data_IF_272771776338
#
_entry.id   IF_272771776338
#
_cell.length_a   1.000
_cell.length_b   1.000
_cell.length_c   1.000
_cell.angle_alpha   90.00
_cell.angle_beta   90.00
_cell.angle_gamma   90.00
#
_symmetry.space_group_name_H-M   'P 1'
#
loop_
_entity.id
_entity.type
_entity.pdbx_description
1 polymer ?
#
# COMPACT_ATOMS: atom_id res chain seq x y z
N UNK A 1 25.87 8.16 -17.80
CA UNK A 1 25.36 7.64 -16.95
C UNK A 1 24.10 8.06 -16.29
N UNK A 2 23.60 7.05 -15.67
CA UNK A 2 22.40 7.28 -15.26
C UNK A 2 21.95 7.40 -13.43
N UNK A 3 21.39 8.27 -13.73
CA UNK A 3 21.24 9.35 -12.30
C UNK A 3 20.11 8.95 -11.34
N UNK A 4 19.77 8.48 -10.29
CA UNK A 4 18.27 8.72 -9.33
C UNK A 4 18.56 9.61 -8.45
N UNK A 5 16.96 10.55 -8.41
CA UNK A 5 17.17 11.29 -7.53
C UNK A 5 15.75 10.93 -6.54
N UNK A 6 15.86 10.99 -5.37
CA UNK A 6 15.18 10.69 -4.60
C UNK A 6 14.92 11.72 -3.60
N UNK A 7 13.38 12.16 -3.08
CA UNK A 7 12.86 12.85 -2.35
C UNK A 7 12.08 11.99 -1.28
N UNK A 8 12.29 12.75 -0.11
CA UNK A 8 11.21 12.30 1.01
C UNK A 8 10.59 11.01 1.23
N UNK A 9 9.64 10.60 1.56
CA UNK A 9 9.20 9.35 1.82
C UNK A 9 9.38 8.84 3.24
N UNK A 10 9.33 7.62 3.31
CA UNK A 10 9.21 6.78 4.70
C UNK A 10 10.57 5.81 4.56
N UNK A 11 10.64 4.77 5.14
CA UNK A 11 11.64 3.46 5.45
C UNK A 11 11.48 3.05 4.50
N UNK A 12 10.62 2.81 3.23
CA UNK A 12 10.47 2.14 2.18
C UNK A 12 11.66 3.22 1.04
N UNK A 13 11.47 4.35 1.06
CA UNK A 13 12.33 5.05 0.43
C UNK A 13 14.00 4.67 0.71
N UNK A 14 14.25 4.66 1.83
CA UNK A 14 15.33 4.29 2.89
C UNK A 14 15.98 2.81 2.06
N UNK A 15 15.28 2.15 1.82
CA UNK A 15 15.28 0.46 1.31
C UNK A 15 15.20 0.08 0.06
N UNK A 16 14.60 1.36 -0.66
CA UNK A 16 14.75 1.75 -2.22
C UNK A 16 15.97 2.13 -2.46
N UNK A 17 16.48 3.20 -1.88
CA UNK A 17 17.84 3.88 -2.22
C UNK A 17 18.82 2.92 -2.28
N UNK A 18 19.16 2.33 -0.84
CA UNK A 18 19.45 1.06 -0.60
C UNK A 18 20.53 0.00 -1.73
N UNK A 19 18.83 -0.31 -1.91
CA UNK A 19 18.96 -1.62 -3.27
C UNK A 19 19.48 -0.99 -4.20
N UNK A 20 18.86 -0.09 -4.40
CA UNK A 20 19.63 0.58 -6.11
C UNK A 20 20.58 0.82 -5.82
N UNK A 21 21.51 1.52 -5.02
CA UNK A 21 22.75 1.15 -4.87
C UNK A 21 23.34 0.10 -4.78
N UNK A 22 23.18 -0.91 -4.31
CA UNK A 22 23.52 -2.50 -4.48
C UNK A 22 23.58 -3.02 -5.76
N UNK A 23 22.57 -2.58 -6.82
CA UNK A 23 22.63 -2.68 -7.93
C UNK A 23 23.35 -1.92 -8.83
N UNK A 24 24.43 -1.26 -8.02
CA UNK A 24 25.30 -0.22 -8.97
C UNK A 24 25.13 1.06 -9.32
N UNK A 25 23.67 1.70 -9.83
CA UNK A 25 22.82 2.96 -9.50
C UNK A 25 23.45 3.86 -9.09
N UNK A 26 23.81 4.91 -9.44
CA UNK A 26 23.75 6.43 -8.47
C UNK A 26 22.55 6.70 -8.22
N UNK A 27 22.71 6.87 -6.89
CA UNK A 27 21.31 7.32 -6.35
C UNK A 27 21.83 8.62 -5.43
N UNK A 28 21.14 9.76 -5.78
CA UNK A 28 21.23 11.05 -4.89
C UNK A 28 19.69 10.95 -4.16
N UNK A 29 20.26 11.89 -2.51
CA UNK A 29 18.66 11.79 -1.78
C UNK A 29 18.48 12.99 -1.35
N UNK A 30 17.74 13.24 -0.97
CA UNK A 30 16.74 14.77 -0.33
C UNK A 30 15.88 14.74 0.40
N UNK A 31 16.08 14.82 2.06
CA UNK A 31 14.85 14.31 2.54
C UNK A 31 14.20 12.61 2.73
N UNK A 32 15.32 11.85 2.52
CA UNK A 32 15.03 10.47 2.66
C UNK A 32 15.34 10.13 3.96
N UNK A 33 14.16 9.38 4.89
CA UNK A 33 14.52 9.12 6.21
C UNK A 33 16.46 8.32 6.61
N UNK A 34 17.00 8.69 7.19
CA UNK A 34 18.28 7.93 7.50
C UNK A 34 19.18 7.89 6.38
N UNK A 35 19.03 8.17 5.10
CA UNK A 35 20.16 9.09 4.43
C UNK A 35 20.74 10.55 4.65
N UNK A 36 22.04 10.57 4.27
CA UNK A 36 22.43 12.07 4.05
C UNK A 36 22.30 12.50 2.83
N UNK A 37 21.68 14.12 3.10
CA UNK A 37 21.13 14.99 2.12
C UNK A 37 22.25 14.93 1.83
N UNK A 38 22.78 14.89 0.49
CA UNK A 38 23.75 15.56 -0.51
C UNK A 38 23.51 17.02 -0.78
N UNK A 39 22.10 17.59 -0.65
CA UNK A 39 22.10 19.02 -1.52
C UNK A 39 21.58 19.55 0.09
N UNK A 40 21.79 20.77 0.10
CA UNK A 40 21.33 22.16 1.29
C UNK A 40 18.91 22.01 0.95
N UNK A 41 19.33 22.71 -0.88
CA UNK A 41 17.85 22.48 -0.79
C UNK A 41 17.77 21.94 -2.21
N UNK A 42 15.91 22.17 -2.32
CA UNK A 42 15.44 21.67 -3.59
C UNK A 42 16.21 22.61 -4.71
N UNK A 43 15.68 23.97 -5.06
CA UNK A 43 16.81 24.88 -5.84
C UNK A 43 17.85 24.45 -6.52
N UNK A 44 18.99 24.14 -5.18
CA UNK A 44 20.77 24.13 -5.42
C UNK A 44 20.42 22.85 -6.39
N UNK A 45 19.71 21.39 -5.55
CA UNK A 45 19.46 20.38 -6.11
C UNK A 45 19.03 20.02 -7.74
N UNK A 46 17.77 20.93 -8.09
CA UNK A 46 17.71 20.94 -9.44
C UNK A 46 18.67 21.87 -10.35
N UNK A 47 19.22 22.45 -9.64
CA UNK A 47 19.91 23.43 -10.94
C UNK A 47 21.15 22.48 -10.85
N UNK A 48 21.81 21.89 -9.99
CA UNK A 48 22.88 21.24 -10.22
C UNK A 48 22.82 20.06 -11.41
N UNK A 49 21.73 19.47 -11.27
CA UNK A 49 21.10 18.32 -12.58
C UNK A 49 21.03 19.17 -13.48
N UNK A 50 20.44 20.43 -13.74
CA UNK A 50 20.73 20.58 -15.25
C UNK A 50 21.97 20.79 -15.72
N UNK A 51 22.81 21.51 -15.13
CA UNK A 51 23.94 21.51 -15.12
C UNK A 51 25.28 20.72 -15.31
N UNK A 52 24.64 19.38 -14.91
CA UNK A 52 25.65 18.44 -15.07
C UNK A 52 25.72 17.40 -16.07
N UNK A 53 26.69 17.92 -17.28
CA UNK A 53 26.87 17.05 -18.57
C UNK A 53 27.55 15.95 -18.47
N UNK A 54 27.84 15.00 -17.31
CA UNK A 54 28.25 13.56 -17.08
C UNK A 54 27.01 12.94 -17.06
N UNK A 55 25.85 13.33 -16.61
CA UNK A 55 24.66 12.54 -17.01
C UNK A 55 23.73 12.41 -18.10
N UNK A 56 23.67 10.97 -18.63
CA UNK A 56 22.97 10.80 -20.06
C UNK A 56 21.37 10.74 -19.15
N UNK A 57 20.90 10.24 -17.98
CA UNK A 57 19.44 10.33 -18.07
C UNK A 57 19.31 10.13 -16.28
N UNK A 58 18.17 11.38 -15.82
CA UNK A 58 17.69 11.63 -14.73
C UNK A 58 17.21 11.44 -14.38
N UNK A 59 16.27 10.43 -13.48
CA UNK A 59 15.24 9.55 -12.94
C UNK A 59 15.02 10.46 -11.54
N UNK A 60 13.66 10.78 -11.55
CA UNK A 60 13.14 11.20 -10.12
C UNK A 60 12.33 10.37 -9.54
N UNK A 61 12.41 9.94 -7.74
CA UNK A 61 11.73 8.63 -7.61
C UNK A 61 11.19 9.66 -6.35
N UNK A 62 10.00 9.45 -6.48
CA UNK A 62 8.75 10.11 -5.51
C UNK A 62 8.38 9.28 -4.58
N UNK A 63 7.92 9.09 -3.43
CA UNK A 63 7.39 8.49 -2.46
C UNK A 63 6.21 7.81 -2.80
N UNK A 64 6.13 6.99 -2.09
CA UNK A 64 4.27 6.07 -2.06
C UNK A 64 3.74 6.44 -0.46
N UNK A 65 2.31 6.90 -0.90
CA UNK A 65 1.70 8.19 -1.67
C UNK A 65 3.04 9.05 -1.99
N UNK A 66 3.14 10.08 -3.51
CA UNK A 66 3.69 10.84 -3.26
C UNK A 66 3.21 12.47 -2.16
N UNK A 67 1.71 12.25 -2.48
CA UNK A 67 1.56 13.62 -1.29
C UNK A 67 0.39 12.68 -0.35
N UNK A 68 0.74 12.70 0.68
CA UNK A 68 -0.71 12.64 1.79
C UNK A 68 -1.59 13.79 2.22
N UNK A 69 -1.85 14.89 2.29
CA UNK A 69 -2.31 16.04 1.94
C UNK A 69 -2.53 16.40 0.85
N UNK A 70 -2.14 15.81 -0.86
CA UNK A 70 -2.21 16.01 -2.13
C UNK A 70 -1.38 17.36 -2.00
N UNK A 71 -0.63 17.95 -1.61
CA UNK A 71 -0.25 19.18 -1.22
C UNK A 71 1.83 19.62 -1.57
N UNK A 72 2.11 18.62 -0.23
CA UNK A 72 3.33 18.82 0.05
C UNK A 72 3.64 16.94 -0.58
N UNK A 73 5.72 17.06 -1.05
CA UNK A 73 5.87 15.65 -0.64
C UNK A 73 5.76 15.11 0.42
N UNK A 74 5.47 13.92 0.58
CA UNK A 74 5.12 13.10 1.55
C UNK A 74 7.09 12.41 2.05
N UNK A 75 6.87 12.90 3.62
CA UNK A 75 8.48 13.16 3.93
C UNK A 75 9.04 14.32 3.54
N UNK A 76 8.72 15.31 3.05
CA UNK A 76 9.33 16.43 2.53
C UNK A 76 8.28 17.98 2.74
N UNK A 77 7.95 18.17 4.15
CA UNK A 77 6.98 19.27 3.80
C UNK A 77 7.33 20.36 3.43
N UNK A 78 8.54 21.06 3.50
CA UNK A 78 9.07 22.21 2.41
C UNK A 78 9.13 22.17 1.28
N UNK A 79 8.40 20.98 0.80
CA UNK A 79 8.30 20.86 -0.77
C UNK A 79 7.00 20.96 -1.18
N UNK A 80 6.26 21.91 -2.26
CA UNK A 80 5.49 21.16 -2.73
C UNK A 80 5.49 20.86 -4.30
N UNK A 81 4.47 19.59 -4.63
CA UNK A 81 4.10 19.37 -5.92
C UNK A 81 4.24 20.29 -6.65
N UNK A 82 3.78 21.84 -6.53
CA UNK A 82 3.99 22.69 -7.70
C UNK A 82 5.29 22.98 -8.18
N UNK A 83 6.27 22.73 -7.06
CA UNK A 83 8.04 23.12 -7.46
C UNK A 83 8.36 22.11 -7.84
N UNK A 84 7.78 20.37 -7.88
CA UNK A 84 8.09 19.44 -8.73
C UNK A 84 8.09 19.71 -9.89
N UNK A 85 6.81 20.21 -10.18
CA UNK A 85 6.00 20.34 -11.43
C UNK A 85 7.11 21.47 -12.33
N UNK A 86 7.24 22.60 -11.60
CA UNK A 86 7.65 23.53 -12.31
C UNK A 86 9.61 23.20 -12.37
N UNK A 87 10.01 21.98 -11.78
CA UNK A 87 11.52 21.46 -12.16
C UNK A 87 11.51 20.42 -13.50
N UNK A 88 10.44 19.60 -13.28
CA UNK A 88 10.83 18.40 -14.51
C UNK A 88 11.27 18.62 -15.50
N UNK A 89 11.57 19.63 -16.10
CA UNK A 89 12.52 20.04 -17.37
C UNK A 89 13.99 19.50 -16.88
N UNK A 90 14.18 19.30 -15.78
CA UNK A 90 15.44 18.71 -15.13
C UNK A 90 15.63 17.17 -15.30
N UNK A 91 14.26 16.55 -15.52
CA UNK A 91 14.59 15.24 -15.38
C UNK A 91 14.22 14.44 -16.88
N UNK A 92 14.25 13.22 -17.29
CA UNK A 92 14.43 12.27 -18.29
C UNK A 92 13.07 11.25 -18.13
N UNK A 93 12.81 11.29 -16.73
CA UNK A 93 11.41 10.66 -16.39
C UNK A 93 11.65 10.58 -14.62
N UNK A 94 9.87 10.31 -14.45
CA UNK A 94 9.17 10.70 -12.74
C UNK A 94 8.62 9.02 -13.01
N UNK A 95 9.24 8.53 -11.43
CA UNK A 95 8.55 7.23 -11.07
C UNK A 95 8.22 7.86 -9.39
N UNK A 96 6.98 7.33 -8.84
CA UNK A 96 6.55 7.25 -8.35
C UNK A 96 4.99 6.61 -7.78
N UNK A 97 4.79 6.57 -6.28
CA UNK A 97 3.26 6.37 -6.09
C UNK A 97 2.27 6.69 -5.57
N UNK A 98 0.86 6.44 -6.68
CA UNK A 98 -0.43 7.36 -6.47
C UNK A 98 0.20 8.88 -6.83
N UNK A 99 0.68 9.08 -7.89
CA UNK A 99 1.04 10.22 -8.41
C UNK A 99 -0.40 10.89 -8.61
N UNK A 100 -0.08 12.38 -7.72
CA UNK A 100 -1.54 13.14 -8.19
C UNK A 100 -1.46 14.05 -9.46
N UNK A 101 -3.01 13.56 -10.01
CA UNK A 101 -3.46 14.14 -11.33
C UNK A 101 -2.73 15.47 -11.54
N UNK A 102 -2.24 16.20 -11.33
CA UNK A 102 -1.61 17.57 -11.92
C UNK A 102 -0.35 17.55 -11.90
N UNK A 103 0.28 16.47 -10.94
CA UNK A 103 1.89 16.23 -11.76
C UNK A 103 1.76 15.33 -12.88
N UNK A 104 0.86 14.44 -13.30
CA UNK A 104 0.91 13.34 -14.34
C UNK A 104 0.39 14.37 -15.44
N UNK A 105 0.00 15.46 -15.33
CA UNK A 105 -0.89 16.88 -16.35
C UNK A 105 0.68 17.48 -16.64
N UNK A 106 1.40 17.58 -15.52
CA UNK A 106 2.51 18.59 -15.57
C UNK A 106 3.61 17.69 -16.47
N UNK A 107 3.67 16.39 -15.82
CA UNK A 107 4.27 15.63 -16.91
C UNK A 107 4.10 15.58 -18.36
N UNK A 108 2.97 15.13 -18.43
CA UNK A 108 2.36 15.51 -19.53
C UNK A 108 2.31 16.97 -20.57
N UNK A 109 2.65 17.64 -20.06
CA UNK A 109 2.57 19.27 -20.72
C UNK A 109 4.25 19.23 -21.18
N UNK A 110 5.29 18.60 -20.25
CA UNK A 110 6.16 18.97 -20.07
C UNK A 110 6.75 17.77 -20.84
N UNK A 111 6.49 17.20 -21.70
CA UNK A 111 6.71 15.77 -22.53
C UNK A 111 7.90 14.38 -21.66
N UNK A 112 7.69 14.87 -20.19
CA UNK A 112 8.22 13.53 -19.65
C UNK A 112 7.64 12.29 -19.11
N UNK A 113 7.74 11.35 -19.45
CA UNK A 113 7.28 10.01 -19.02
C UNK A 113 7.32 9.58 -17.48
N UNK A 114 6.44 9.28 -17.13
CA UNK A 114 6.02 8.64 -16.02
C UNK A 114 5.92 7.39 -15.30
N UNK A 115 5.86 6.90 -14.20
CA UNK A 115 5.17 5.47 -13.95
C UNK A 115 5.02 5.91 -12.42
N UNK A 116 3.72 5.15 -12.12
CA UNK A 116 2.85 4.93 -11.24
C UNK A 116 2.72 3.60 -10.42
N UNK A 117 4.07 3.33 -9.66
CA UNK A 117 3.95 1.87 -8.89
C UNK A 117 2.67 1.22 -8.46
N UNK A 118 1.53 2.21 -7.90
CA UNK A 118 0.59 1.75 -7.64
C UNK A 118 -0.53 1.09 -8.69
N UNK A 119 -0.45 1.44 -10.05
CA UNK A 119 -0.58 0.94 -11.08
C UNK A 119 -0.34 -0.50 -11.45
N UNK A 120 0.77 -0.16 -11.33
CA UNK A 120 1.86 -1.96 -11.55
C UNK A 120 1.17 -3.39 -10.60
N UNK A 121 0.47 -4.30 -11.29
CA UNK A 121 -0.39 -5.00 -10.99
C UNK A 121 0.86 -6.33 -10.17
N UNK A 122 2.39 -6.15 -10.91
CA UNK A 122 2.93 -6.88 -9.76
C UNK A 122 3.21 -6.26 -8.86
N UNK A 123 3.84 -5.05 -8.66
CA UNK A 123 4.21 -4.04 -7.22
C UNK A 123 2.91 -4.35 -6.25
N UNK A 124 1.30 -3.87 -6.96
CA UNK A 124 0.56 -4.51 -5.99
C UNK A 124 0.25 -5.38 -4.97
N UNK A 125 0.76 -6.82 -5.84
CA UNK A 125 0.75 -8.55 -5.79
C UNK A 125 1.47 -8.52 -4.63
N UNK A 126 2.92 -7.93 -4.88
CA UNK A 126 4.08 -8.40 -3.94
C UNK A 126 3.98 -7.43 -2.25
N UNK A 127 3.25 -6.01 -2.45
CA UNK A 127 3.18 -5.26 -1.58
C UNK A 127 2.14 -6.16 -0.23
N UNK A 128 0.73 -6.70 -1.41
CA UNK A 128 -0.33 -7.47 -0.71
C UNK A 128 0.37 -8.65 0.60
N UNK A 129 1.44 -9.18 0.06
CA UNK A 129 1.82 -9.98 1.01
C UNK A 129 2.07 -9.49 2.47
N UNK A 130 3.22 -8.06 2.03
CA UNK A 130 3.75 -7.36 3.67
C UNK A 130 2.11 -6.65 4.21
N UNK A 131 0.92 -6.68 3.82
CA UNK A 131 -0.23 -5.99 3.73
C UNK A 131 -0.90 -7.39 4.61
N UNK A 132 -1.07 -8.65 4.01
CA UNK A 132 -1.30 -9.96 4.83
C UNK A 132 -0.78 -10.17 6.03
N UNK A 133 0.76 -10.55 5.67
CA UNK A 133 1.70 -10.72 7.34
C UNK A 133 1.54 -9.68 8.26
N UNK A 134 1.63 -8.48 8.11
CA UNK A 134 1.03 -7.32 9.29
C UNK A 134 -0.62 -7.51 9.64
N UNK A 135 -1.39 -7.90 8.58
CA UNK A 135 -2.86 -7.81 9.29
C UNK A 135 -2.75 -9.14 10.11
N UNK A 136 -1.90 -10.71 9.91
CA UNK A 136 -2.16 -11.61 10.77
C UNK A 136 -1.28 -10.88 12.26
N UNK A 137 -0.15 -10.47 11.84
CA UNK A 137 0.64 -9.85 13.18
C UNK A 137 -0.01 -8.97 14.49
N UNK A 138 -0.77 -8.17 13.46
CA UNK A 138 -2.00 -6.91 14.65
C UNK A 138 -2.91 -8.04 15.07
N UNK A 139 -3.72 -9.11 14.20
CA UNK A 139 -4.50 -10.30 14.90
C UNK A 139 -4.09 -11.32 16.13
N UNK A 140 -2.67 -11.54 16.30
CA UNK A 140 -2.16 -11.54 17.20
C UNK A 140 -1.92 -11.09 18.47
N UNK A 141 -1.53 -9.61 18.39
CA UNK A 141 -1.82 -8.15 19.01
C UNK A 141 -2.84 -7.93 19.98
N UNK A 142 -4.37 -8.51 18.79
CA UNK A 142 -5.64 -7.79 19.39
C UNK A 142 -6.36 -9.13 19.95
N UNK A 143 -5.60 -10.44 20.04
CA UNK A 143 -6.67 -11.62 20.34
C UNK A 143 -6.02 -12.14 21.51
N UNK A 144 -6.56 -13.11 21.89
CA UNK A 144 -5.88 -14.03 22.99
C UNK A 144 -5.99 -15.48 22.33
N UNK A 145 -6.07 -16.14 21.22
CA UNK A 145 -6.83 -16.75 20.80
C UNK A 145 -5.58 -17.23 19.72
N UNK A 146 -5.18 -18.73 19.06
CA UNK A 146 -4.69 -18.78 18.06
C UNK A 146 -5.98 -18.71 16.45
N UNK A 147 -4.45 -18.57 15.55
CA UNK A 147 -5.04 -17.96 14.47
C UNK A 147 -5.70 -19.69 13.83
N UNK A 148 -5.04 -21.01 13.98
CA UNK A 148 -5.31 -22.14 14.25
C UNK A 148 -6.35 -22.59 14.60
N UNK A 149 -7.60 -23.29 13.62
CA UNK A 149 -8.84 -23.41 14.20
C UNK A 149 -9.64 -22.36 14.52
N UNK A 150 -9.57 -20.90 14.04
CA UNK A 150 -9.94 -20.18 14.09
C UNK A 150 -11.14 -20.00 13.17
N UNK A 151 -11.90 -19.20 12.93
CA UNK A 151 -13.10 -18.58 11.64
C UNK A 151 -12.10 -17.52 11.59
N UNK A 152 -12.44 -17.25 9.92
CA UNK A 152 -11.84 -16.02 9.61
C UNK A 152 -13.05 -15.82 8.46
N UNK A 153 -13.48 -14.46 8.90
CA UNK A 153 -13.89 -13.76 7.63
C UNK A 153 -13.24 -12.73 7.00
N UNK A 154 -12.92 -12.62 5.80
CA UNK A 154 -12.46 -11.44 5.22
C UNK A 154 -13.46 -11.71 3.74
N UNK A 155 -13.50 -10.09 3.79
CA UNK A 155 -14.45 -9.25 3.63
C UNK A 155 -13.76 -8.72 1.89
N UNK A 156 -13.74 -9.19 0.19
CA UNK A 156 -13.39 -8.58 -0.67
C UNK A 156 -12.00 -10.22 -1.00
N UNK A 157 -11.83 -10.16 -2.23
CA UNK A 157 -11.38 -11.41 -2.97
C UNK A 157 -10.03 -10.56 -4.06
N UNK A 158 -9.59 -9.27 -3.63
CA UNK A 158 -9.12 -8.87 -4.15
C UNK A 158 -7.63 -9.16 -4.51
N UNK A 159 -6.62 -8.25 -4.51
CA UNK A 159 -5.29 -8.42 -3.96
C UNK A 159 -4.59 -8.97 -2.99
N UNK A 160 -4.98 -7.94 -1.85
CA UNK A 160 -5.00 -8.44 -0.48
C UNK A 160 -5.67 -9.46 0.35
N UNK A 161 -7.02 -9.33 -0.13
CA UNK A 161 -8.19 -10.62 0.61
C UNK A 161 -7.86 -11.71 -0.14
N UNK A 162 -7.32 -11.76 -1.35
CA UNK A 162 -6.84 -13.62 -1.99
C UNK A 162 -5.43 -13.83 -0.99
N UNK A 163 -4.70 -13.06 -1.26
CA UNK A 163 -3.56 -13.29 -0.17
C UNK A 163 -3.53 -13.92 1.06
N UNK A 164 -4.49 -12.53 1.86
CA UNK A 164 -4.43 -12.46 3.16
C UNK A 164 -5.48 -14.23 3.43
N UNK A 165 -6.36 -14.40 2.48
CA UNK A 165 -7.39 -15.82 2.58
C UNK A 165 -5.96 -16.86 2.57
N UNK A 166 -5.41 -16.95 1.65
CA UNK A 166 -4.56 -17.99 1.31
C UNK A 166 -3.57 -18.38 2.58
N UNK A 167 -3.18 -16.98 3.31
CA UNK A 167 -1.90 -16.98 4.41
C UNK A 167 -3.18 -18.12 5.64
N UNK A 168 -4.58 -17.46 5.76
CA UNK A 168 -4.83 -17.94 7.46
C UNK A 168 -5.32 -19.30 6.75
N UNK A 169 -5.37 -19.76 5.56
CA UNK A 169 -5.68 -21.48 5.26
C UNK A 169 -4.45 -22.23 5.63
N UNK A 170 -3.38 -21.52 5.22
CA UNK A 170 -2.24 -22.33 5.48
C UNK A 170 -1.58 -22.27 7.50
N UNK A 171 -2.24 -20.95 7.84
CA UNK A 171 -1.84 -21.36 8.95
C UNK A 171 -3.12 -22.42 9.74
N UNK A 172 -3.85 -23.13 9.29
CA UNK A 172 -4.93 -23.43 9.84
C UNK A 172 -5.71 -22.79 10.03
N UNK A 173 -6.30 -21.68 9.85
CA UNK A 173 -8.15 -21.26 9.82
C UNK A 173 -8.66 -21.62 8.99
N UNK A 174 -10.01 -21.91 9.34
CA UNK A 174 -11.12 -21.54 8.84
C UNK A 174 -11.86 -20.76 8.44
N UNK A 175 -11.63 -20.79 6.66
CA UNK A 175 -11.35 -19.09 6.07
C UNK A 175 -13.26 -19.08 5.08
N UNK A 176 -13.85 -18.42 5.38
CA UNK A 176 -14.62 -17.54 4.83
C UNK A 176 -14.15 -16.62 3.61
N UNK A 177 -14.92 -16.09 2.89
CA UNK A 177 -14.49 -15.26 2.04
C UNK A 177 -15.84 -14.43 1.49
N UNK A 178 -16.30 -13.05 1.60
CA UNK A 178 -17.09 -12.89 0.63
C UNK A 178 -16.94 -11.65 -0.26
N UNK A 179 -17.49 -11.84 -1.13
CA UNK A 179 -17.50 -11.30 -2.55
C UNK A 179 -18.47 -10.64 -3.55
N UNK A 180 -18.15 -9.61 -4.15
CA UNK A 180 -19.33 -9.00 -5.37
C UNK A 180 -19.77 -9.94 -5.97
N UNK A 181 -18.82 -10.77 -6.96
CA UNK A 181 -19.47 -11.38 -7.86
C UNK A 181 -19.10 -13.08 -7.83
N UNK A 182 -19.88 -13.47 -8.32
CA UNK A 182 -19.82 -15.46 -8.26
C UNK A 182 -18.35 -15.81 -8.66
N UNK A 183 -18.28 -15.23 -9.89
CA UNK A 183 -16.67 -15.35 -10.30
C UNK A 183 -15.50 -15.04 -9.23
N UNK A 184 -15.73 -14.28 -8.52
CA UNK A 184 -14.52 -13.81 -7.10
C UNK A 184 -14.98 -14.92 -6.01
N UNK A 185 -16.18 -15.38 -5.75
CA UNK A 185 -16.79 -16.52 -4.72
C UNK A 185 -15.61 -18.18 -5.68
N UNK A 186 -16.25 -18.06 -6.71
CA UNK A 186 -15.95 -19.56 -6.90
C UNK A 186 -14.06 -19.67 -7.18
N UNK A 187 -13.40 -18.63 -7.64
CA UNK A 187 -12.22 -18.17 -7.46
C UNK A 187 -11.57 -18.24 -5.78
N UNK A 188 -12.32 -17.84 -5.01
CA UNK A 188 -11.70 -18.16 -3.58
C UNK A 188 -11.95 -20.04 -3.24
N UNK A 189 -13.10 -20.07 -3.91
CA UNK A 189 -13.45 -21.78 -3.53
C UNK A 189 -12.91 -22.87 -3.87
N UNK A 190 -12.31 -22.31 -5.16
CA UNK A 190 -11.09 -23.49 -5.67
C UNK A 190 -9.79 -23.35 -4.59
N UNK A 191 -9.55 -21.70 -3.76
CA UNK A 191 -8.56 -22.17 -3.07
C UNK A 191 -8.70 -22.28 -1.99
N UNK A 192 -9.75 -23.09 -1.44
CA UNK A 192 -10.14 -24.04 -0.41
C UNK A 192 -10.91 -23.04 0.75
N UNK A 193 -11.27 -21.97 0.26
CA UNK A 193 -12.24 -20.89 1.24
C UNK A 193 -13.80 -21.30 0.90
N UNK A 194 -14.87 -20.84 2.12
CA UNK A 194 -15.81 -20.68 2.02
C UNK A 194 -16.18 -19.74 1.36
N UNK A 195 -17.65 -19.25 0.68
CA UNK A 195 -17.87 -18.04 0.40
C UNK A 195 -19.08 -17.99 0.47
N UNK A 196 -19.04 -16.28 0.28
CA UNK A 196 -20.54 -16.25 0.65
C UNK A 196 -20.66 -14.93 -0.49
N UNK A 197 -21.55 -14.72 -1.21
CA UNK A 197 -21.99 -13.34 -1.84
C UNK A 197 -22.23 -12.39 -1.20
N UNK A 198 -21.38 -11.43 -1.30
CA UNK A 198 -21.99 -10.24 -0.05
C UNK A 198 -22.84 -9.44 0.18
N UNK A 199 -23.75 -9.59 -0.86
CA UNK A 199 -25.14 -8.71 -0.62
C UNK A 199 -26.08 -9.91 0.17
N UNK A 200 -25.24 -10.93 0.36
CA UNK A 200 -26.12 -12.24 1.29
C UNK A 200 -25.53 -12.07 2.41
N UNK A 201 -24.44 -11.39 2.58
CA UNK A 201 -23.72 -11.05 3.45
C UNK A 201 -24.77 -11.05 4.92
N UNK A 202 -24.66 -11.51 6.14
CA UNK A 202 -25.77 -11.65 7.30
C UNK A 202 -27.06 -12.02 7.02
N UNK A 203 -27.39 -11.99 5.85
CA UNK A 203 -29.12 -12.73 5.39
C UNK A 203 -29.36 -13.75 6.32
N UNK A 204 -28.64 -15.35 6.39
CA UNK A 204 -28.86 -16.58 6.94
C UNK A 204 -27.46 -16.77 7.63
N UNK A 205 -26.58 -15.92 7.71
CA UNK A 205 -24.86 -16.56 7.93
C UNK A 205 -25.14 -16.35 9.89
N UNK A 206 -24.60 -17.16 10.38
CA UNK A 206 -23.94 -17.59 11.67
C UNK A 206 -22.55 -16.96 11.37
N UNK A 207 -23.19 -15.19 11.76
CA UNK A 207 -21.45 -14.14 11.90
C UNK A 207 -21.62 -13.85 13.20
N UNK A 208 -22.01 -14.84 13.78
CA UNK A 208 -21.59 -14.99 15.75
C UNK A 208 -20.32 -16.11 15.60
N UNK A 209 -20.09 -16.72 14.93
CA UNK A 209 -19.42 -17.80 14.79
C UNK A 209 -17.80 -16.94 14.31
N UNK A 210 -17.55 -16.36 13.88
CA UNK A 210 -16.18 -15.71 13.75
C UNK A 210 -15.46 -15.05 14.58
N UNK A 211 -14.47 -15.50 14.54
CA UNK A 211 -13.08 -15.10 15.42
C UNK A 211 -12.65 -13.86 14.73
N UNK A 212 -12.52 -13.81 13.95
CA UNK A 212 -11.37 -12.46 13.04
C UNK A 212 -12.59 -12.35 12.11
N UNK A 213 -12.37 -10.79 11.80
CA UNK A 213 -12.95 -10.09 10.87
C UNK A 213 -12.12 -9.15 9.67
N UNK A 214 -11.61 -9.54 8.80
CA UNK A 214 -10.57 -9.05 8.10
C UNK A 214 -11.55 -7.79 6.38
N UNK A 215 -11.58 -6.68 6.67
CA UNK A 215 -12.14 -5.80 5.85
C UNK A 215 -11.20 -5.31 4.42
N UNK A 216 -11.08 -6.07 3.48
CA UNK A 216 -10.16 -5.07 2.40
C UNK A 216 -10.87 -4.43 1.95
N UNK A 217 -12.45 -4.51 1.53
CA UNK A 217 -13.19 -3.36 0.67
C UNK A 217 -13.16 -1.85 0.72
N UNK A 218 -12.62 -0.82 0.05
CA UNK A 218 -12.94 0.64 0.64
C UNK A 218 -14.60 1.48 0.42
N UNK A 219 -15.67 0.69 0.62
CA UNK A 219 -16.49 0.66 0.80
C UNK A 219 -17.24 0.33 2.19
N UNK A 220 -18.85 0.97 2.81
CA UNK A 220 -18.74 0.33 4.08
C UNK A 220 -20.15 -0.63 3.73
N UNK A 221 -19.12 -1.52 4.26
CA UNK A 221 -20.05 -2.87 3.65
C UNK A 221 -20.11 -3.49 5.31
N UNK A 222 -18.74 -3.43 6.11
CA UNK A 222 -19.79 -3.90 7.92
C UNK A 222 -19.99 -2.79 8.16
N UNK A 223 -21.85 -2.62 8.07
CA UNK A 223 -22.47 -1.42 8.19
C UNK A 223 -22.79 -1.71 9.93
N UNK A 224 -23.92 -1.40 10.34
CA UNK A 224 -23.99 -1.64 11.57
C UNK A 224 -25.17 -3.05 11.97
N UNK A 225 -26.08 -2.73 10.67
CA UNK A 225 -26.61 -4.02 10.69
C UNK A 225 -25.96 -5.14 10.70
N UNK A 226 -25.00 -5.40 9.45
CA UNK A 226 -23.91 -6.88 9.87
C UNK A 226 -22.93 -6.80 11.24
N UNK A 227 -22.77 -5.52 11.78
CA UNK A 227 -21.58 -5.64 13.10
C UNK A 227 -22.63 -5.96 14.08
N UNK A 228 -23.93 -5.64 14.13
CA UNK A 228 -24.47 -6.60 15.37
C UNK A 228 -25.02 -7.93 15.42
N UNK A 229 -24.71 -8.76 14.45
CA UNK A 229 -24.63 -10.16 14.31
C UNK A 229 -23.66 -10.78 14.42
N UNK A 230 -22.02 -9.94 14.73
CA UNK A 230 -20.89 -10.31 15.59
C UNK A 230 -21.01 -10.93 16.65
N UNK A 231 -20.22 -11.55 17.15
CA UNK A 231 -20.69 -11.89 18.55
C UNK A 231 -19.26 -10.80 19.19
N UNK A 232 -19.65 -10.21 20.53
CA UNK A 232 -19.24 -9.46 21.14
C UNK A 232 -16.97 -9.70 21.39
N UNK A 233 -16.78 -10.38 21.54
CA UNK A 233 -15.41 -10.73 21.45
C UNK A 233 -14.71 -11.03 19.81
N UNK A 234 -15.01 -10.65 19.10
CA UNK A 234 -14.49 -10.99 17.85
C UNK A 234 -13.57 -9.42 17.55
N UNK A 235 -12.45 -9.92 16.71
CA UNK A 235 -11.32 -8.97 16.59
C UNK A 235 -11.26 -8.67 14.65
N UNK A 236 -11.86 -7.20 14.86
CA UNK A 236 -12.29 -6.33 13.58
C UNK A 236 -10.73 -5.81 13.16
N UNK A 237 -10.02 -5.79 11.49
CA UNK A 237 -9.70 -5.19 11.06
C UNK A 237 -9.86 -4.90 9.97
N UNK A 238 -10.10 -3.85 9.72
CA UNK A 238 -9.81 -2.85 8.37
C UNK A 238 -8.80 -2.67 7.98
N UNK A 239 -8.20 -2.68 6.42
CA UNK A 239 -7.16 -2.89 6.17
C UNK A 239 -7.36 -2.20 4.84
N UNK A 240 -8.60 -2.33 4.32
CA UNK A 240 -9.32 -1.04 3.13
C UNK A 240 -8.28 0.39 3.20
N UNK A 241 -7.83 0.92 2.31
CA UNK A 241 -7.88 2.47 1.95
C UNK A 241 -8.73 3.32 2.44
N UNK A 242 -8.36 4.35 3.08
CA UNK A 242 -9.46 5.59 3.59
C UNK A 242 -10.92 5.72 3.04
N UNK A 243 -11.67 6.03 2.86
CA UNK A 243 -12.11 5.67 4.37
C UNK A 243 -12.23 4.75 5.84
N UNK A 244 -12.34 3.19 4.63
CA UNK A 244 -12.43 2.33 5.54
C UNK A 244 -13.63 1.70 4.51
N UNK A 245 -14.22 0.40 5.37
CA UNK A 245 -15.81 -0.21 4.72
C UNK A 245 -16.66 -0.65 6.05
N UNK A 246 -15.84 0.06 7.52
CA UNK A 246 -16.38 -0.43 8.67
C UNK A 246 -17.03 0.47 9.01
N UNK A 247 -18.29 0.44 9.95
CA UNK A 247 -18.50 1.67 10.80
C UNK A 247 -18.11 1.08 12.36
N UNK A 248 -16.81 2.34 12.00
CA UNK A 248 -16.00 2.40 13.68
C UNK A 248 -16.61 2.61 14.17
N UNK A 249 -17.71 3.88 14.40
CA UNK A 249 -18.63 4.64 15.42
C UNK A 249 -19.42 3.22 16.34
N UNK A 250 -19.54 2.59 15.31
CA UNK A 250 -20.72 1.28 16.14
C UNK A 250 -19.78 0.76 16.87
N UNK A 251 -18.86 -0.16 16.56
CA UNK A 251 -17.71 -0.42 17.15
C UNK A 251 -17.61 -0.28 18.14
N UNK A 252 -17.15 1.13 18.38
CA UNK A 252 -17.11 1.89 19.35
C UNK A 252 -17.94 1.93 20.77
N UNK A 253 -19.58 2.18 19.90
CA UNK A 253 -20.64 2.06 20.96
C UNK A 253 -20.36 0.48 21.69
N UNK A 254 -20.42 -0.55 21.15
CA UNK A 254 -20.44 -1.73 21.47
C UNK A 254 -19.28 -2.41 22.06
N UNK A 255 -17.45 -1.50 22.01
CA UNK A 255 -17.17 -2.41 22.83
C UNK A 255 -16.17 -3.32 22.10
N UNK A 256 -16.27 -3.35 20.79
CA UNK A 256 -15.84 -4.53 20.27
C UNK A 256 -14.42 -4.25 19.45
N UNK A 257 -13.29 -4.93 19.77
CA UNK A 257 -12.05 -4.62 19.33
C UNK A 257 -11.75 -4.55 17.75
N UNK A 258 -11.55 -3.63 17.44
CA UNK A 258 -10.69 -3.19 15.92
C UNK A 258 -9.57 -2.44 15.86
N UNK A 259 -9.23 -2.73 14.35
CA UNK A 259 -8.25 -1.73 14.33
C UNK A 259 -8.51 -1.62 12.49
N UNK A 260 -8.25 0.17 12.05
CA UNK A 260 -8.09 0.63 10.93
C UNK A 260 -6.57 0.61 10.88
N UNK A 261 -6.59 -0.53 9.76
CA UNK A 261 -4.75 -0.30 9.69
C UNK A 261 -4.25 -0.01 8.38
N UNK A 262 -3.82 1.12 8.55
CA UNK A 262 -3.53 1.67 7.04
C UNK A 262 -1.47 1.96 6.88
N UNK A 263 -1.18 1.73 5.81
CA UNK A 263 0.25 2.03 6.10
C UNK A 263 0.92 0.63 6.44
N UNK A 264 0.58 -0.90 6.09
CA UNK A 264 0.86 -2.23 6.87
C UNK A 264 2.31 -2.11 6.67
N UNK A 265 2.84 -2.31 5.13
CA UNK A 265 3.93 -2.79 4.57
C UNK A 265 5.23 -1.78 5.28
N UNK A 266 4.75 -0.39 5.27
CA UNK A 266 5.61 1.10 5.46
C UNK A 266 6.49 -0.04 7.46
N UNK A 267 5.06 -0.33 8.18
CA UNK A 267 5.01 -0.68 9.65
C UNK A 267 5.67 -2.00 9.56
N UNK A 268 5.70 -3.22 8.60
CA UNK A 268 5.86 -4.13 9.27
C UNK A 268 7.34 -4.98 8.01
N UNK A 269 7.18 -4.22 7.12
CA UNK A 269 8.15 -4.53 5.78
C UNK A 269 8.78 -3.64 5.52
N UNK A 270 9.35 -2.68 5.57
CA UNK A 270 9.67 -1.24 4.98
C UNK A 270 10.59 -1.89 4.27
N UNK A 271 11.60 -3.08 4.60
CA UNK A 271 12.59 -3.19 3.70
C UNK A 271 12.15 -3.73 2.18
N UNK A 272 11.39 -5.00 2.35
CA UNK A 272 10.90 -5.60 1.31
C UNK A 272 9.98 -4.82 0.47
N UNK A 273 9.25 -3.93 0.85
CA UNK A 273 8.59 -3.17 0.16
C UNK A 273 9.33 -2.04 -0.32
N UNK A 274 10.61 -1.38 -0.09
CA UNK A 274 11.43 -0.70 -0.54
C UNK A 274 12.32 -1.64 -1.98
N UNK A 275 12.42 -2.90 -1.56
CA UNK A 275 13.27 -4.03 -2.75
C UNK A 275 12.16 -4.00 -3.89
N UNK A 276 10.82 -4.22 -3.82
CA UNK A 276 9.71 -4.53 -4.49
C UNK A 276 9.56 -3.14 -5.63
N UNK A 277 9.78 -1.32 -4.94
CA UNK A 277 9.69 -0.76 -5.60
C UNK A 277 10.76 -0.14 -6.47
N UNK A 278 12.24 -1.07 -6.22
CA UNK A 278 13.27 -0.58 -6.28
C UNK A 278 13.43 -1.92 -8.10
N UNK A 279 12.88 -2.86 -7.68
CA UNK A 279 12.84 -4.17 -8.70
C UNK A 279 12.15 -3.54 -10.00
N UNK A 280 10.93 -3.07 -9.64
CA UNK A 280 9.76 -2.33 -10.01
C UNK A 280 10.48 -1.25 -11.18
N UNK A 281 11.10 -0.48 -10.56
CA UNK A 281 12.03 1.10 -11.55
C UNK A 281 12.98 -0.01 -12.28
N UNK A 282 13.65 -0.40 -11.85
CA UNK A 282 14.94 -0.89 -12.55
C UNK A 282 14.43 -2.34 -13.97
N UNK A 283 13.11 -2.60 -14.20
CA UNK A 283 11.91 -3.56 -14.56
C UNK A 283 11.79 -2.32 -15.65
N UNK A 284 10.47 -0.97 -15.31
CA UNK A 284 10.57 -0.32 -15.83
C UNK A 284 11.56 0.06 -16.82
N UNK A 285 12.30 0.68 -16.64
CA UNK A 285 13.79 1.51 -17.48
C UNK A 285 14.24 0.60 -18.22
N UNK A 286 14.83 -0.74 -17.82
CA UNK A 286 15.24 -1.55 -18.28
C UNK A 286 14.65 -2.08 -19.70
N UNK A 287 13.86 -2.01 -20.00
CA UNK A 287 12.65 -2.57 -21.17
C UNK A 287 12.08 -1.51 -22.40
#
# INVERSE_FOLDING_TARGET
>A
MRQFVMIGGDMRCHYLAAYLKEQGVYVTTYKVPDCEDEYSSWPMLSETFRNDSTVEERVLLLPVPVAKDGIHINGCTELAIENIAGSLTAFDFVCGGVLPSGLTDACTAAGVPYYDYMKDDCVALKNAVATAEGAIAESFMMSDINIENSKCLVTGYGRCGRVLAQKLLRMGAEVTVTARSVEACFKAAMGDCHTILLDQLGSDNKLDQFDFCYNTIPAPVLNRDILSKFRQNIVILDIASMPGGTDFSYLDERGIRYRHSLGIPVRYSPKTSGEILGEAVLGYLLF
#
